data_IF_416728108915
#
_entry.id   IF_416728108915
#
_cell.length_a   1.000
_cell.length_b   1.000
_cell.length_c   1.000
_cell.angle_alpha   90.00
_cell.angle_beta   90.00
_cell.angle_gamma   90.00
#
_symmetry.space_group_name_H-M   'P 1'
#
loop_
_entity.id
_entity.type
_entity.pdbx_description
1 polymer ?
#
# COMPACT_ATOMS: atom_id res chain seq x y z
N UNK A 1 15.87 -12.88 -11.61
CA UNK A 1 14.45 -14.10 -11.40
C UNK A 1 14.58 -14.87 -12.98
N UNK A 2 14.92 -16.15 -12.63
CA UNK A 2 14.81 -17.02 -14.05
C UNK A 2 13.51 -17.65 -14.09
N UNK A 3 12.47 -17.02 -14.40
CA UNK A 3 11.03 -17.86 -15.17
C UNK A 3 11.12 -17.94 -16.11
N UNK A 4 10.94 -19.47 -16.51
CA UNK A 4 10.31 -19.62 -18.37
C UNK A 4 8.96 -19.39 -18.86
N UNK A 5 8.62 -18.24 -19.07
CA UNK A 5 7.42 -18.04 -19.41
C UNK A 5 7.01 -18.57 -20.99
N UNK A 6 6.00 -19.67 -20.66
CA UNK A 6 6.01 -20.30 -22.42
C UNK A 6 4.69 -20.28 -22.87
N UNK A 7 4.53 -20.64 -24.30
CA UNK A 7 2.82 -20.30 -24.64
C UNK A 7 2.46 -19.08 -25.35
N UNK A 8 0.98 -19.28 -24.81
CA UNK A 8 0.26 -17.85 -24.89
C UNK A 8 1.02 -16.51 -23.94
N UNK A 9 1.25 -17.08 -22.69
CA UNK A 9 1.51 -15.71 -21.87
C UNK A 9 3.13 -15.00 -22.26
N UNK A 10 3.71 -16.05 -22.82
CA UNK A 10 4.98 -15.32 -23.40
C UNK A 10 5.27 -14.45 -24.41
N UNK A 11 4.14 -14.98 -25.62
CA UNK A 11 3.75 -13.54 -26.51
C UNK A 11 3.29 -12.47 -26.10
N UNK A 12 2.17 -12.57 -24.92
CA UNK A 12 1.93 -11.60 -24.35
C UNK A 12 2.79 -10.40 -23.69
N UNK A 13 3.68 -10.82 -23.03
CA UNK A 13 4.93 -10.28 -22.53
C UNK A 13 5.69 -9.57 -23.60
N UNK A 14 5.88 -10.49 -25.21
CA UNK A 14 6.25 -9.92 -25.78
C UNK A 14 5.51 -8.77 -26.06
N UNK A 15 4.42 -9.17 -26.24
CA UNK A 15 3.97 -7.56 -27.13
C UNK A 15 3.69 -6.76 -26.56
N UNK A 16 3.28 -6.67 -24.78
CA UNK A 16 3.38 -5.47 -24.05
C UNK A 16 4.95 -4.48 -23.64
N UNK A 17 6.22 -5.44 -24.22
CA UNK A 17 6.90 -4.65 -24.70
C UNK A 17 7.41 -4.29 -25.85
N UNK A 18 7.08 -4.86 -26.90
CA UNK A 18 6.94 -4.37 -28.23
C UNK A 18 6.12 -3.05 -28.54
N UNK A 19 5.11 -3.02 -27.77
CA UNK A 19 3.88 -1.70 -27.88
C UNK A 19 4.25 -0.36 -26.68
N UNK A 20 5.88 -0.94 -26.03
CA UNK A 20 6.31 0.36 -24.94
C UNK A 20 5.88 0.34 -23.81
N UNK A 21 4.39 -0.99 -23.46
CA UNK A 21 3.74 -0.75 -22.09
C UNK A 21 4.37 -0.76 -21.50
N UNK A 22 5.64 -1.82 -21.48
CA UNK A 22 6.59 -2.25 -20.12
C UNK A 22 8.56 -2.29 -20.86
N UNK A 23 8.69 -1.32 -19.90
CA UNK A 23 10.26 -1.14 -20.24
C UNK A 23 10.96 -2.77 -20.71
N UNK A 24 11.00 -3.64 -20.19
CA UNK A 24 11.32 -4.73 -20.19
C UNK A 24 10.52 -6.27 -19.17
N UNK A 25 10.82 -7.45 -20.24
CA UNK A 25 9.94 -8.34 -19.56
C UNK A 25 9.90 -8.72 -18.16
N UNK A 26 10.60 -8.07 -17.57
CA UNK A 26 10.68 -8.44 -15.92
C UNK A 26 9.07 -7.26 -15.34
N UNK A 27 9.46 -5.90 -16.23
CA UNK A 27 8.21 -5.26 -15.94
C UNK A 27 6.79 -5.79 -16.14
N UNK A 28 7.08 -6.60 -17.57
CA UNK A 28 5.48 -6.66 -18.39
C UNK A 28 5.53 -7.73 -17.03
N UNK A 29 6.00 -8.85 -16.55
CA UNK A 29 5.78 -9.95 -15.62
C UNK A 29 4.86 -9.30 -14.43
N UNK A 30 5.34 -8.50 -14.23
CA UNK A 30 5.62 -7.57 -12.65
C UNK A 30 3.86 -7.05 -12.90
N UNK A 31 3.55 -6.39 -13.81
CA UNK A 31 2.46 -5.88 -14.35
C UNK A 31 1.02 -6.79 -14.27
N UNK A 32 1.35 -8.41 -14.83
CA UNK A 32 0.70 -9.58 -15.04
C UNK A 32 0.42 -10.01 -13.86
N UNK A 33 1.32 -9.80 -12.82
CA UNK A 33 1.25 -10.33 -11.49
C UNK A 33 0.22 -9.31 -10.68
N UNK A 34 0.21 -8.44 -10.98
CA UNK A 34 -0.52 -7.19 -10.05
C UNK A 34 -1.92 -6.90 -10.80
N UNK A 35 -2.08 -7.11 -12.00
CA UNK A 35 -3.17 -7.20 -12.87
C UNK A 35 -4.30 -8.90 -12.34
N UNK A 36 -3.09 -9.79 -11.98
CA UNK A 36 -3.72 -11.38 -11.95
C UNK A 36 -4.40 -11.05 -10.34
N UNK A 37 -3.56 -10.33 -9.80
CA UNK A 37 -3.99 -10.00 -8.23
C UNK A 37 -5.22 -9.46 -8.01
N UNK A 38 -5.59 -7.98 -8.68
CA UNK A 38 -6.63 -7.64 -8.76
C UNK A 38 -7.43 -8.07 -9.35
N UNK A 39 -7.75 -8.70 -10.10
CA UNK A 39 -8.86 -9.81 -11.11
C UNK A 39 -9.19 -10.78 -9.67
N UNK A 40 -8.44 -12.00 -9.30
CA UNK A 40 -8.56 -13.10 -8.88
C UNK A 40 -7.33 -13.76 -7.38
N UNK A 41 -6.95 -12.04 -6.83
CA UNK A 41 -5.91 -11.99 -6.33
C UNK A 41 -6.81 -12.58 -4.22
N UNK A 42 -5.82 -12.60 -3.75
CA UNK A 42 -6.26 -13.14 -2.07
C UNK A 42 -6.69 -12.20 -1.45
N UNK A 43 -5.52 -11.14 -1.56
CA UNK A 43 -5.87 -9.65 -1.40
C UNK A 43 -5.89 -7.99 -2.18
N UNK A 44 -6.99 -7.61 -2.33
CA UNK A 44 -7.04 -6.75 -2.91
C UNK A 44 -6.09 -5.30 -2.88
N UNK A 45 -5.34 -5.25 -3.63
CA UNK A 45 -4.16 -4.34 -4.02
C UNK A 45 -4.53 -2.76 -2.88
N UNK A 46 -5.67 -2.87 -3.27
CA UNK A 46 -6.22 -1.11 -2.48
C UNK A 46 -6.30 -1.31 -1.06
N UNK A 47 -6.99 -2.34 -0.69
CA UNK A 47 -7.44 -2.52 0.59
C UNK A 47 -5.91 -2.82 1.90
N UNK A 48 -5.46 -3.81 0.83
CA UNK A 48 -3.76 -3.83 1.65
C UNK A 48 -2.72 -2.82 1.61
N UNK A 49 -3.16 -1.88 0.61
CA UNK A 49 -1.95 -0.42 0.94
C UNK A 49 -2.62 0.31 2.00
N UNK A 50 -4.09 0.35 1.87
CA UNK A 50 -4.91 1.01 3.05
C UNK A 50 -4.43 0.79 4.45
N UNK A 51 -4.30 -0.56 4.37
CA UNK A 51 -4.19 -1.46 5.97
C UNK A 51 -2.41 -0.87 5.80
N UNK A 52 -1.51 -1.22 5.33
CA UNK A 52 -0.13 -0.68 5.61
C UNK A 52 -0.02 0.89 5.87
N UNK A 53 -0.41 1.37 5.10
CA UNK A 53 -0.41 2.85 5.05
C UNK A 53 -0.80 3.13 6.82
N UNK A 54 -1.94 2.84 7.28
CA UNK A 54 -2.80 2.77 8.55
C UNK A 54 -1.86 2.47 9.91
N UNK A 55 -1.27 1.35 9.51
CA UNK A 55 0.25 0.68 9.79
C UNK A 55 0.92 1.47 10.26
N UNK A 56 1.53 2.16 9.57
CA UNK A 56 2.83 2.95 9.41
C UNK A 56 2.28 4.29 10.28
N UNK A 57 1.51 4.77 9.94
CA UNK A 57 0.65 5.96 11.02
C UNK A 57 0.53 6.12 12.32
N UNK A 58 -0.36 4.77 12.61
CA UNK A 58 0.10 4.14 14.29
C UNK A 58 1.06 4.14 14.46
N UNK A 59 2.25 3.57 14.17
CA UNK A 59 3.35 3.13 14.41
C UNK A 59 4.41 4.39 14.89
N UNK A 60 3.79 5.15 13.71
CA UNK A 60 4.92 6.99 14.13
C UNK A 60 4.16 7.40 14.67
N UNK A 61 2.39 7.81 15.38
CA UNK A 61 1.79 8.12 16.40
C UNK A 61 2.37 7.71 17.83
N UNK A 62 2.40 6.21 18.03
CA UNK A 62 3.10 5.48 18.86
C UNK A 62 4.33 6.23 19.32
N UNK A 63 5.08 6.49 18.41
CA UNK A 63 6.74 6.89 18.79
C UNK A 63 6.72 8.26 18.89
N UNK A 64 6.04 9.04 18.64
CA UNK A 64 5.65 10.61 18.81
C UNK A 64 4.85 10.56 20.22
N UNK A 65 4.07 9.48 20.67
CA UNK A 65 3.70 9.46 22.18
C UNK A 65 4.61 8.97 23.21
N UNK A 66 5.38 7.99 22.59
CA UNK A 66 6.67 7.80 23.44
C UNK A 66 7.65 9.06 23.68
N UNK A 67 7.69 9.26 22.53
CA UNK A 67 9.15 11.16 22.57
C UNK A 67 8.48 12.17 23.25
N UNK A 68 6.80 11.93 23.71
CA UNK A 68 6.44 12.72 24.32
C UNK A 68 6.36 13.85 23.63
N UNK A 69 6.26 14.13 21.90
CA UNK A 69 5.66 14.82 21.17
C UNK A 69 4.35 14.98 21.16
N UNK A 70 3.66 14.02 21.63
CA UNK A 70 2.34 13.95 21.64
C UNK A 70 1.51 13.68 22.94
N UNK A 71 0.79 14.36 23.93
CA UNK A 71 0.22 13.83 24.74
C UNK A 71 -1.14 13.51 24.52
N UNK A 72 -1.33 12.12 24.82
CA UNK A 72 -3.12 11.87 24.90
C UNK A 72 -3.85 12.57 26.16
N UNK A 73 -4.89 13.37 25.85
CA UNK A 73 -5.52 13.93 26.83
C UNK A 73 -7.26 13.19 27.27
N UNK A 74 -7.09 12.68 28.25
CA UNK A 74 -8.34 12.01 28.69
C UNK A 74 -9.72 13.47 28.58
N UNK A 75 -10.91 12.19 28.72
CA UNK A 75 -12.29 13.33 28.02
C UNK A 75 -12.49 14.57 29.21
N UNK A 76 -12.07 14.25 30.53
CA UNK A 76 -12.23 14.96 31.39
C UNK A 76 -11.22 16.39 30.98
N UNK A 77 -9.73 16.25 30.74
CA UNK A 77 -8.80 17.52 30.57
C UNK A 77 -9.15 17.72 28.98
N UNK A 78 -10.23 17.22 28.07
CA UNK A 78 -10.12 17.77 26.72
C UNK A 78 -10.90 18.84 27.52
N UNK A 79 -12.63 18.44 28.19
CA UNK A 79 -13.63 19.24 28.59
C UNK A 79 -13.30 20.46 29.20
N UNK A 80 -11.72 20.29 30.12
CA UNK A 80 -11.70 21.73 30.96
C UNK A 80 -10.87 22.12 30.08
N UNK A 81 -10.32 22.10 28.70
CA UNK A 81 -9.67 23.59 27.95
C UNK A 81 -10.89 23.76 27.35
N UNK A 82 -11.90 23.96 27.46
CA UNK A 82 -13.21 24.35 26.59
C UNK A 82 -13.95 25.38 28.02
N UNK A 83 -13.45 24.64 29.13
CA UNK A 83 -14.36 25.70 30.55
C UNK A 83 -14.53 27.02 29.97
N UNK A 84 -13.95 27.96 29.24
CA UNK A 84 -14.34 29.30 29.46
C UNK A 84 -15.07 29.83 27.56
N UNK A 85 -15.04 28.68 27.66
CA UNK A 85 -16.17 28.99 26.05
C UNK A 85 -17.47 28.96 26.76
N UNK A 86 -18.03 28.75 28.21
CA UNK A 86 -19.72 28.55 28.53
C UNK A 86 -19.94 30.16 29.81
#
# INVERSE_FOLDING_TARGET
MNLNIVGLPAAVVEELVGRGVAANKSEAVRMMILHYNEHFGVRPLGQYLEDELAIEKMQALEKQARDGKRRTLSEKEALAKYAHLR
#
